data_IF_362460018275
#
_entry.id   IF_362460018275
#
_cell.length_a   1.000
_cell.length_b   1.000
_cell.length_c   1.000
_cell.angle_alpha   90.00
_cell.angle_beta   90.00
_cell.angle_gamma   90.00
#
_symmetry.space_group_name_H-M   'P 1'
#
loop_
_entity.id
_entity.type
_entity.pdbx_description
1 polymer ?
#
# COMPACT_ATOMS: atom_id res chain seq x y z
N UNK A 1 8.00 -11.85 -20.82
CA UNK A 1 7.86 -12.99 -20.35
C UNK A 1 8.49 -12.39 -19.07
N UNK A 2 7.55 -12.60 -17.85
CA UNK A 2 8.12 -11.66 -15.92
C UNK A 2 9.19 -13.04 -15.63
N UNK A 3 10.51 -12.51 -15.76
CA UNK A 3 11.67 -13.23 -14.94
C UNK A 3 11.15 -13.81 -13.50
N UNK A 4 11.24 -14.91 -13.65
CA UNK A 4 11.32 -15.77 -11.85
C UNK A 4 12.05 -14.79 -10.94
N UNK A 5 11.64 -14.26 -9.80
CA UNK A 5 12.68 -13.95 -8.61
C UNK A 5 12.21 -14.55 -7.68
N UNK A 6 12.96 -15.68 -7.39
CA UNK A 6 12.80 -16.47 -6.11
C UNK A 6 12.45 -16.00 -4.89
N UNK A 7 13.21 -14.30 -4.76
CA UNK A 7 13.30 -13.75 -3.19
C UNK A 7 11.55 -13.36 -3.06
N UNK A 8 10.99 -12.67 -4.12
CA UNK A 8 9.38 -12.23 -4.22
C UNK A 8 8.60 -13.64 -3.51
N UNK A 9 8.79 -14.55 -4.30
CA UNK A 9 7.84 -16.21 -4.10
C UNK A 9 8.21 -16.21 -2.85
N UNK A 10 9.25 -16.19 -1.89
CA UNK A 10 9.59 -16.39 -0.63
C UNK A 10 8.93 -15.22 0.80
N UNK A 11 8.84 -14.04 -0.37
CA UNK A 11 8.51 -12.92 0.70
C UNK A 11 6.80 -13.21 0.43
N UNK A 12 6.56 -13.60 -0.27
CA UNK A 12 4.77 -13.79 -0.72
C UNK A 12 4.53 -14.86 0.33
N UNK A 13 5.15 -16.03 0.55
CA UNK A 13 4.75 -17.59 0.72
C UNK A 13 4.49 -17.20 2.55
N UNK A 14 6.00 -16.62 3.19
CA UNK A 14 5.80 -16.16 4.11
C UNK A 14 4.73 -15.39 4.95
N UNK A 15 4.23 -14.12 4.26
CA UNK A 15 3.53 -13.33 4.01
C UNK A 15 2.39 -13.77 4.40
N UNK A 16 1.63 -15.04 3.28
CA UNK A 16 0.55 -15.63 3.84
C UNK A 16 0.47 -16.55 4.60
N UNK A 17 1.84 -17.04 5.06
CA UNK A 17 1.23 -17.95 6.18
C UNK A 17 1.60 -17.17 7.46
N UNK A 18 2.19 -16.31 7.43
CA UNK A 18 1.81 -15.06 8.55
C UNK A 18 0.75 -14.67 9.30
N UNK A 19 -0.32 -14.17 8.18
CA UNK A 19 -1.85 -13.33 8.01
C UNK A 19 -2.51 -14.15 7.94
N UNK A 20 -2.47 -15.42 7.19
CA UNK A 20 -3.72 -16.74 6.90
C UNK A 20 -4.14 -16.11 5.67
N UNK A 21 -4.04 -14.95 4.81
CA UNK A 21 -4.77 -14.41 3.74
C UNK A 21 -3.60 -14.94 2.44
N UNK A 22 -4.09 -15.13 1.18
CA UNK A 22 -3.75 -15.01 -0.09
C UNK A 22 -3.29 -13.53 -0.88
N UNK A 23 -2.03 -13.22 -0.55
CA UNK A 23 -1.65 -11.95 -1.62
C UNK A 23 -2.08 -11.64 -3.03
N UNK A 24 -3.22 -10.70 -3.11
CA UNK A 24 -3.41 -10.81 -4.59
C UNK A 24 -2.87 -9.92 -5.29
N UNK A 25 -2.28 -8.87 -5.18
CA UNK A 25 -1.23 -7.71 -5.25
C UNK A 25 -0.59 -6.97 -4.43
N UNK A 26 0.76 -6.58 -4.28
CA UNK A 26 1.60 -5.72 -3.72
C UNK A 26 2.70 -5.13 -4.63
N UNK A 27 2.38 -3.47 -4.12
CA UNK A 27 3.46 -2.65 -4.13
C UNK A 27 4.43 -1.86 -3.36
N UNK A 28 5.23 -0.78 -3.74
CA UNK A 28 5.58 0.21 -2.61
C UNK A 28 4.67 1.35 -2.61
N UNK A 29 4.85 1.57 -1.52
CA UNK A 29 3.78 3.01 -1.25
C UNK A 29 4.51 3.84 -0.14
N UNK A 30 4.57 5.17 -0.32
CA UNK A 30 4.26 6.31 0.94
C UNK A 30 2.70 6.67 1.20
N UNK A 31 2.58 5.85 2.52
CA UNK A 31 1.29 6.17 3.06
C UNK A 31 1.52 7.86 3.63
N UNK A 32 0.53 8.21 3.38
CA UNK A 32 0.33 10.24 3.26
C UNK A 32 -0.92 10.18 4.95
N UNK A 33 -1.62 9.74 4.77
CA UNK A 33 -2.88 9.59 6.21
C UNK A 33 -3.89 8.72 5.86
N UNK A 34 -4.34 9.05 6.69
CA UNK A 34 -6.53 8.36 6.60
C UNK A 34 -6.74 7.63 7.24
N UNK A 35 -5.57 7.26 8.51
CA UNK A 35 -5.84 6.26 9.73
C UNK A 35 -6.00 6.67 10.98
N UNK A 36 -6.74 7.06 11.68
CA UNK A 36 -6.51 7.63 12.83
C UNK A 36 -5.02 7.29 14.04
N UNK A 37 -4.98 5.73 14.22
CA UNK A 37 -3.96 5.90 14.58
C UNK A 37 -2.35 6.15 14.58
N UNK A 38 -2.20 6.68 13.25
CA UNK A 38 -1.05 6.56 12.61
C UNK A 38 -1.08 8.00 12.03
N UNK A 39 0.01 8.85 12.78
CA UNK A 39 0.24 10.33 12.16
C UNK A 39 1.57 9.98 11.56
N UNK A 40 1.37 11.04 10.53
CA UNK A 40 2.64 10.98 9.68
C UNK A 40 2.69 10.11 8.55
N UNK A 41 4.34 10.75 7.54
CA UNK A 41 4.04 9.66 6.29
C UNK A 41 4.73 8.47 6.54
N UNK A 42 4.95 7.09 5.96
CA UNK A 42 5.75 6.32 6.13
C UNK A 42 5.90 5.80 4.87
N UNK A 43 6.82 4.55 4.36
CA UNK A 43 7.33 3.77 3.22
C UNK A 43 7.01 2.38 3.77
N UNK A 44 6.17 1.55 2.69
CA UNK A 44 5.97 0.45 3.38
C UNK A 44 5.14 -0.08 1.73
N UNK A 45 4.53 -1.44 2.27
CA UNK A 45 3.80 -2.39 1.54
C UNK A 45 2.88 -2.08 1.15
N UNK A 46 1.76 -1.95 -0.21
CA UNK A 46 0.38 -1.66 -0.23
C UNK A 46 0.08 -2.57 -0.55
N UNK A 47 -0.67 -3.53 -0.31
CA UNK A 47 -1.22 -5.00 -0.44
C UNK A 47 -2.57 -5.23 -0.63
N UNK A 48 -3.01 -5.85 -1.35
CA UNK A 48 -4.34 -6.05 -1.50
C UNK A 48 -4.34 -7.80 -1.23
N UNK A 49 -5.17 -8.22 -0.22
CA UNK A 49 -5.67 -9.70 0.61
C UNK A 49 -6.53 -10.19 -0.10
N UNK A 50 -6.63 -11.60 -0.15
CA UNK A 50 -8.51 -11.61 0.15
C UNK A 50 -8.91 -11.11 1.24
N UNK A 51 -8.84 -10.59 1.98
CA UNK A 51 -9.52 -10.55 2.93
C UNK A 51 -9.15 -8.99 3.19
N UNK A 52 -8.84 -7.96 2.68
CA UNK A 52 -8.50 -6.56 2.30
C UNK A 52 -7.74 -5.92 2.12
N UNK A 53 -7.51 -4.50 2.29
CA UNK A 53 -6.35 -3.93 1.83
C UNK A 53 -5.48 -4.08 3.51
N UNK A 54 -4.55 -4.13 2.95
CA UNK A 54 -3.28 -3.74 4.34
C UNK A 54 -1.68 -2.93 3.57
N UNK A 55 -2.17 -1.82 4.94
CA UNK A 55 -0.75 -1.14 4.76
C UNK A 55 0.57 -2.02 5.26
N UNK A 56 2.01 -2.26 5.23
CA UNK A 56 2.55 -2.69 6.11
C UNK A 56 3.95 -1.72 5.77
N UNK A 57 4.36 -0.83 6.66
CA UNK A 57 5.74 -0.43 7.20
C UNK A 57 6.63 -1.56 8.00
N UNK A 58 7.91 -1.82 7.92
CA UNK A 58 9.02 -3.03 7.96
C UNK A 58 9.62 -1.86 8.68
N UNK A 59 10.26 -2.03 10.31
CA UNK A 59 11.27 -1.06 10.73
C UNK A 59 12.48 -1.61 10.24
N UNK A 60 12.70 -2.95 9.62
CA UNK A 60 14.10 -3.54 10.17
C UNK A 60 15.14 -2.96 8.57
N UNK A 61 16.63 -3.00 8.76
CA UNK A 61 17.58 -3.38 8.10
C UNK A 61 17.60 -3.88 6.48
N UNK A 62 16.37 -4.77 6.47
CA UNK A 62 16.62 -5.90 5.42
C UNK A 62 16.25 -5.06 4.46
N UNK A 63 14.93 -4.14 4.36
CA UNK A 63 14.02 -3.80 3.11
C UNK A 63 14.84 -2.25 3.01
N UNK A 64 15.27 -1.69 3.79
CA UNK A 64 16.11 -0.54 3.77
C UNK A 64 17.48 -0.59 2.50
N UNK A 65 17.97 -1.24 2.38
CA UNK A 65 18.97 -1.59 0.67
C UNK A 65 18.04 -1.03 -0.23
N UNK A 66 16.43 -1.34 -0.29
CA UNK A 66 15.84 -0.98 -1.80
C UNK A 66 15.60 0.67 -1.60
N UNK A 67 15.45 0.98 -0.80
CA UNK A 67 14.93 2.34 -0.13
C UNK A 67 16.01 3.81 -0.18
N UNK A 68 17.30 2.67 0.50
CA UNK A 68 18.43 3.82 1.16
C UNK A 68 18.90 5.24 0.43
N UNK A 69 18.41 5.60 -0.91
CA UNK A 69 19.23 7.32 -1.35
C UNK A 69 18.54 7.72 -0.67
N UNK A 70 17.53 7.86 0.26
CA UNK A 70 16.46 8.89 0.19
C UNK A 70 16.46 9.81 1.48
N UNK A 71 16.48 8.97 2.83
CA UNK A 71 16.68 9.60 4.43
C UNK A 71 17.14 9.60 5.21
N UNK A 72 17.49 10.44 6.35
CA UNK A 72 18.69 10.18 7.24
C UNK A 72 17.83 10.47 8.29
N UNK A 73 18.34 9.68 9.58
CA UNK A 73 18.81 9.97 10.91
C UNK A 73 17.39 10.25 11.99
N UNK A 74 16.92 9.41 12.84
CA UNK A 74 15.80 9.06 13.53
C UNK A 74 15.36 7.77 14.43
N UNK A 75 15.02 7.96 15.51
CA UNK A 75 14.55 6.67 16.87
C UNK A 75 14.21 5.14 15.74
N UNK A 76 14.64 4.24 15.75
CA UNK A 76 14.43 2.97 15.32
C UNK A 76 12.83 3.18 15.22
N UNK A 77 12.66 2.38 13.61
CA UNK A 77 10.74 2.52 13.94
C UNK A 77 10.40 1.34 14.24
N UNK A 78 9.08 0.99 14.02
CA UNK A 78 8.32 0.55 14.99
C UNK A 78 7.25 0.12 13.64
N UNK A 79 7.24 -1.09 13.52
CA UNK A 79 6.35 -1.96 12.67
C UNK A 79 4.91 -1.09 12.63
N UNK A 80 4.49 -1.14 11.96
CA UNK A 80 3.32 -0.43 11.93
C UNK A 80 2.21 -1.23 10.51
N UNK A 81 1.28 -1.63 10.81
CA UNK A 81 0.28 -2.14 9.67
C UNK A 81 -0.69 -1.75 9.86
N UNK A 82 -1.49 -0.89 9.32
CA UNK A 82 -2.95 -0.75 8.34
C UNK A 82 -3.66 -1.99 7.63
N UNK A 83 -5.09 -2.28 8.89
CA UNK A 83 -5.65 -3.53 7.99
C UNK A 83 -7.03 -2.66 7.73
N UNK A 84 -7.49 -2.96 6.40
CA UNK A 84 -8.90 -2.58 6.63
C UNK A 84 -9.70 -3.91 5.78
N UNK A 85 -10.50 -4.24 6.21
CA UNK A 85 -11.21 -5.75 5.90
C UNK A 85 -11.89 -5.44 4.58
N UNK A 86 -12.38 -6.19 3.67
CA UNK A 86 -12.74 -6.21 2.60
C UNK A 86 -14.20 -5.58 3.13
N UNK A 87 -15.19 -6.23 3.86
CA UNK A 87 -16.71 -6.10 3.97
C UNK A 87 -16.65 -4.67 4.31
N UNK A 88 -15.63 -3.86 5.12
CA UNK A 88 -15.20 -2.85 5.58
C UNK A 88 -14.90 -1.33 4.14
N UNK A 89 -14.41 -2.05 3.21
CA UNK A 89 -14.32 -0.77 1.74
C UNK A 89 -14.92 -0.55 1.14
N UNK A 90 -15.27 0.52 0.83
CA UNK A 90 -15.96 0.77 0.33
C UNK A 90 -15.77 1.46 -1.13
N UNK A 91 -14.40 1.88 -1.36
CA UNK A 91 -13.92 1.88 -3.03
C UNK A 91 -12.65 1.70 -2.92
N UNK A 92 -11.92 1.70 -4.17
CA UNK A 92 -10.63 1.06 -4.06
C UNK A 92 -9.94 1.73 -5.62
N UNK A 93 -9.39 2.87 -5.31
CA UNK A 93 -9.08 3.51 -6.96
C UNK A 93 -7.27 3.79 -7.13
N UNK A 94 -6.90 3.74 -8.05
CA UNK A 94 -5.59 4.41 -8.62
C UNK A 94 -5.91 5.71 -9.55
N UNK A 95 -5.67 6.63 -8.74
CA UNK A 95 -5.65 8.49 -8.86
C UNK A 95 -4.02 8.42 -9.72
N UNK A 96 -4.64 9.31 -11.02
CA UNK A 96 -3.32 9.98 -11.37
C UNK A 96 -3.91 11.28 -11.78
N UNK A 97 -2.69 12.51 -11.99
CA UNK A 97 -3.37 13.68 -12.29
C UNK A 97 -3.64 13.34 -13.55
N UNK A 98 -4.60 14.06 -13.82
CA UNK A 98 -5.77 13.82 -14.93
C UNK A 98 -5.33 15.00 -16.34
N UNK A 99 -4.56 16.14 -15.95
CA UNK A 99 -4.00 17.24 -16.42
C UNK A 99 -2.83 17.04 -16.56
N UNK A 100 -2.64 16.93 -18.17
CA UNK A 100 -0.74 16.98 -18.36
C UNK A 100 -0.61 18.44 -18.46
N UNK A 101 -0.98 19.61 -18.51
CA UNK A 101 0.02 20.60 -18.12
C UNK A 101 0.86 20.73 -16.61
N UNK A 102 -0.63 20.06 -15.72
CA UNK A 102 -0.21 20.76 -14.41
C UNK A 102 0.72 19.50 -14.32
N UNK A 103 1.12 18.09 -14.65
CA UNK A 103 1.93 17.04 -14.70
C UNK A 103 3.16 17.89 -15.00
N UNK A 104 3.46 18.46 -15.68
CA UNK A 104 4.68 19.36 -16.11
C UNK A 104 5.47 20.79 -14.93
N UNK A 105 4.55 21.35 -14.97
CA UNK A 105 4.45 22.01 -13.66
C UNK A 105 4.50 21.33 -12.27
N UNK A 106 4.00 20.53 -11.80
CA UNK A 106 3.53 20.04 -10.46
C UNK A 106 3.74 18.35 -10.49
N UNK A 107 4.98 17.49 -10.29
CA UNK A 107 4.67 16.20 -10.76
C UNK A 107 3.69 15.41 -9.43
N UNK A 108 2.49 15.28 -10.20
CA UNK A 108 1.75 14.22 -8.51
C UNK A 108 1.91 13.24 -8.51
N UNK A 109 2.32 12.72 -7.90
CA UNK A 109 2.72 11.18 -8.07
C UNK A 109 1.84 10.65 -7.77
N UNK A 110 1.47 9.17 -8.73
CA UNK A 110 0.30 8.25 -8.38
C UNK A 110 -0.15 8.20 -7.23
N UNK A 111 -1.55 7.75 -6.80
CA UNK A 111 -2.04 7.39 -5.51
C UNK A 111 -2.98 6.20 -5.86
N UNK A 112 -2.62 5.32 -4.21
CA UNK A 112 -3.88 4.66 -4.18
C UNK A 112 -4.90 4.88 -3.33
N UNK A 113 -6.08 5.36 -3.47
CA UNK A 113 -6.90 5.72 -2.50
C UNK A 113 -8.12 4.81 -1.95
N UNK A 114 -7.98 4.16 -0.60
CA UNK A 114 -9.11 3.32 -0.20
C UNK A 114 -10.14 3.59 1.15
N UNK A 115 -11.52 4.37 -0.13
CA UNK A 115 -12.49 4.31 1.33
C UNK A 115 -12.79 3.61 1.70
N UNK A 116 -13.38 3.34 3.32
CA UNK A 116 -13.68 2.69 4.33
C UNK A 116 -14.99 3.55 4.82
N UNK A 117 -15.30 2.15 5.51
CA UNK A 117 -16.53 2.27 6.47
C UNK A 117 -16.69 1.38 7.73
N UNK A 118 -16.25 1.51 8.83
CA UNK A 118 -16.09 1.13 9.89
C UNK A 118 -16.83 1.59 11.37
N UNK A 119 -17.16 0.87 12.41
CA UNK A 119 -17.88 1.29 13.54
C UNK A 119 -17.57 2.98 14.05
N UNK A 120 -16.53 3.19 14.12
CA UNK A 120 -15.74 4.27 14.49
C UNK A 120 -16.11 5.41 13.29
N UNK A 121 -16.82 5.19 12.04
CA UNK A 121 -16.79 5.95 11.30
C UNK A 121 -16.56 5.67 9.47
N UNK A 122 -16.17 6.67 8.85
CA UNK A 122 -15.38 6.65 7.43
C UNK A 122 -14.25 7.19 7.10
N UNK A 123 -13.56 6.71 6.45
CA UNK A 123 -12.17 7.47 6.23
C UNK A 123 -11.56 6.78 4.78
N UNK A 124 -10.81 7.83 4.54
CA UNK A 124 -9.65 7.65 2.74
C UNK A 124 -8.36 7.38 3.38
N UNK A 125 -7.88 6.34 3.06
CA UNK A 125 -6.03 5.52 3.35
C UNK A 125 -5.83 6.46 1.94
N UNK A 126 -4.63 7.07 2.02
CA UNK A 126 -4.08 7.99 0.63
C UNK A 126 -2.42 7.11 0.89
N UNK A 127 -2.00 6.56 -0.07
CA UNK A 127 -0.94 5.45 -0.55
C UNK A 127 -0.45 6.28 -1.84
N UNK A 128 1.11 7.23 -1.72
CA UNK A 128 1.62 7.54 -2.66
C UNK A 128 2.28 6.51 -3.54
N UNK A 129 2.12 5.80 -4.89
CA UNK A 129 2.69 4.98 -5.47
C UNK A 129 3.17 5.33 -6.65
N UNK A 130 3.76 4.01 -7.65
CA UNK A 130 3.92 4.44 -9.42
C UNK A 130 3.20 3.21 -9.88
N UNK A 131 3.44 3.38 -11.19
CA UNK A 131 2.39 2.38 -12.03
C UNK A 131 2.56 0.99 -11.76
N UNK A 132 3.79 0.51 -10.83
CA UNK A 132 3.79 -0.75 -11.06
C UNK A 132 2.64 -1.46 -9.69
N UNK A 133 1.99 -0.38 -9.07
CA UNK A 133 1.02 -1.01 -8.04
C UNK A 133 -0.27 -0.59 -8.46
N UNK A 134 -0.83 -0.44 -9.90
CA UNK A 134 -1.51 -0.51 -10.23
C UNK A 134 -2.62 -1.75 -10.14
N UNK A 135 -2.10 -3.15 -10.01
CA UNK A 135 -2.95 -4.46 -9.41
C UNK A 135 -3.29 -4.33 -8.37
N UNK A 136 -2.86 -3.43 -7.32
CA UNK A 136 -3.61 -3.30 -5.88
C UNK A 136 -4.66 -2.74 -5.67
N UNK A 137 -4.99 -1.96 -6.64
CA UNK A 137 -6.07 -1.25 -6.76
C UNK A 137 -7.20 -1.94 -7.69
N UNK A 138 -6.79 -2.81 -8.36
CA UNK A 138 -7.80 -3.06 -9.83
C UNK A 138 -7.56 -4.67 -8.88
N UNK A 139 -6.98 -5.52 -7.89
CA UNK A 139 -7.15 -6.42 -7.17
C UNK A 139 -8.56 -6.03 -6.21
N UNK A 140 -8.18 -4.92 -5.35
CA UNK A 140 -9.06 -4.50 -3.86
C UNK A 140 -10.48 -4.15 -4.91
N UNK A 141 -10.88 -3.53 -5.96
CA UNK A 141 -12.09 -3.25 -6.84
C UNK A 141 -12.67 -4.95 -7.26
N UNK A 142 -12.06 -5.64 -7.72
CA UNK A 142 -12.44 -7.33 -8.06
C UNK A 142 -12.90 -7.63 -7.00
N UNK A 143 -12.29 -7.65 -5.37
CA UNK A 143 -12.94 -8.11 -4.77
C UNK A 143 -13.89 -7.87 -3.47
N UNK A 144 -14.29 -6.14 -3.99
CA UNK A 144 -15.19 -5.32 -3.23
C UNK A 144 -16.92 -5.48 -4.41
N UNK A 145 -16.28 -5.79 -5.75
CA UNK A 145 -17.19 -5.98 -6.59
C UNK A 145 -17.76 -7.37 -7.32
N UNK A 146 -17.08 -8.18 -6.45
CA UNK A 146 -17.75 -9.77 -6.94
C UNK A 146 -18.40 -10.10 -5.78
#
# INVERSE_FOLDING_TARGET
MAKYNPDAEAFRKEYEERYGEKILAYGLGRYLGGWKEYDGEFWGLVIATEGGFRFHHFPHEGWLQMVSRSTTGGKPPQEKTIFVPRDSIVSAEYRTEKSWWRRILFPSHPLIAVKYRNAAGSGEILCETDSRSIPVADSLKRLIGG
#
